data_IF_090703183059
#
_entry.id   IF_090703183059
#
_cell.length_a   1.000
_cell.length_b   1.000
_cell.length_c   1.000
_cell.angle_alpha   90.00
_cell.angle_beta   90.00
_cell.angle_gamma   90.00
#
_symmetry.space_group_name_H-M   'P 1'
#
loop_
_entity.id
_entity.type
_entity.pdbx_description
1 polymer ?
#
# COMPACT_ATOMS: atom_id res chain seq x y z
N UNK A 1 8.82 -34.03 -32.18
CA UNK A 1 9.06 -33.11 -30.96
C UNK A 1 7.80 -32.27 -30.12
N UNK A 2 7.86 -32.61 -29.81
CA UNK A 2 6.50 -31.99 -28.51
C UNK A 2 7.66 -30.88 -27.66
N UNK A 3 6.98 -29.77 -28.56
CA UNK A 3 6.82 -28.49 -27.54
C UNK A 3 6.22 -28.42 -26.20
N UNK A 4 6.66 -28.67 -25.10
CA UNK A 4 5.96 -28.44 -23.77
C UNK A 4 5.75 -26.86 -24.04
N UNK A 5 4.62 -26.32 -24.04
CA UNK A 5 4.38 -24.96 -23.42
C UNK A 5 4.48 -24.95 -22.24
N UNK A 6 5.97 -24.11 -22.15
CA UNK A 6 6.06 -23.84 -20.59
C UNK A 6 5.11 -22.71 -20.41
N UNK A 7 4.38 -23.55 -19.18
CA UNK A 7 3.57 -22.46 -18.43
C UNK A 7 4.18 -21.57 -17.62
N UNK A 8 4.42 -20.32 -18.04
CA UNK A 8 4.67 -18.71 -17.88
C UNK A 8 4.01 -18.54 -16.53
N UNK A 9 4.15 -19.02 -15.11
CA UNK A 9 3.43 -18.45 -14.11
C UNK A 9 4.42 -16.70 -13.77
N UNK A 10 3.59 -16.31 -13.67
CA UNK A 10 3.26 -14.82 -13.42
C UNK A 10 3.62 -14.74 -11.79
N UNK A 11 5.04 -13.90 -11.42
CA UNK A 11 5.53 -13.46 -10.52
C UNK A 11 4.71 -12.18 -9.72
N UNK A 12 4.00 -12.11 -9.12
CA UNK A 12 2.65 -11.45 -8.47
C UNK A 12 3.29 -11.32 -7.29
N UNK A 13 3.63 -9.75 -7.05
CA UNK A 13 3.49 -8.97 -5.89
C UNK A 13 2.13 -8.13 -5.16
N UNK A 14 2.50 -8.45 -3.81
CA UNK A 14 1.15 -7.39 -3.28
C UNK A 14 1.83 -6.46 -2.15
N UNK A 15 1.68 -5.12 -2.40
CA UNK A 15 2.53 -4.14 -1.41
C UNK A 15 1.94 -3.60 -0.76
N UNK A 16 1.72 -3.79 0.55
CA UNK A 16 0.72 -2.62 1.61
C UNK A 16 1.74 -1.51 2.05
N UNK A 17 1.36 -0.87 2.00
CA UNK A 17 2.36 0.85 2.03
C UNK A 17 1.51 1.33 3.28
N UNK A 18 2.22 1.86 4.16
CA UNK A 18 1.60 2.76 5.89
C UNK A 18 0.51 1.59 6.40
N UNK A 19 0.14 2.01 7.86
CA UNK A 19 -0.78 1.71 8.62
C UNK A 19 -2.02 0.44 7.64
N UNK A 20 -2.65 1.47 6.82
CA UNK A 20 -3.78 1.16 6.17
C UNK A 20 -3.38 -0.24 5.17
N UNK A 21 -2.68 -0.04 4.46
CA UNK A 21 -2.06 -0.91 3.73
C UNK A 21 -1.31 -2.59 4.38
N UNK A 22 -0.99 -2.00 5.37
CA UNK A 22 -0.28 -3.55 6.20
C UNK A 22 -1.65 -4.19 6.66
N UNK A 23 -2.48 -3.35 7.33
CA UNK A 23 -3.71 -3.78 7.19
C UNK A 23 -4.42 -5.02 6.68
N UNK A 24 -4.75 -4.17 5.46
CA UNK A 24 -4.96 -4.67 4.24
C UNK A 24 -4.36 -5.96 3.28
N UNK A 25 -3.22 -5.99 3.51
CA UNK A 25 -2.19 -7.51 3.33
C UNK A 25 -2.57 -8.36 4.61
N UNK A 26 -2.45 -7.95 5.51
CA UNK A 26 -3.06 -8.98 7.16
C UNK A 26 -4.23 -9.94 6.26
N UNK A 27 -5.04 -8.96 6.22
CA UNK A 27 -6.48 -9.84 5.37
C UNK A 27 -6.42 -10.11 4.50
N UNK A 28 -5.19 -9.86 3.47
CA UNK A 28 -5.37 -10.90 2.48
C UNK A 28 -4.93 -12.26 2.91
N UNK A 29 -3.83 -12.42 3.73
CA UNK A 29 -3.51 -13.80 4.21
C UNK A 29 -4.42 -14.35 4.86
N UNK A 30 -5.53 -13.49 5.60
CA UNK A 30 -5.99 -14.45 6.41
C UNK A 30 -7.33 -14.45 5.47
N UNK A 31 -7.55 -14.30 4.74
CA UNK A 31 -8.67 -14.84 4.12
C UNK A 31 -7.91 -15.99 2.94
N UNK A 32 -6.52 -15.99 3.20
CA UNK A 32 -5.85 -17.65 2.35
C UNK A 32 -5.57 -16.79 0.32
N UNK A 33 -5.71 -16.03 0.32
CA UNK A 33 -5.34 -15.61 -0.83
C UNK A 33 -4.02 -16.03 -1.52
N UNK A 34 -3.24 -16.63 -2.27
CA UNK A 34 -2.41 -17.70 -2.72
C UNK A 34 -1.63 -17.10 -4.00
N UNK A 35 -0.63 -17.40 -4.38
CA UNK A 35 0.01 -17.42 -5.40
C UNK A 35 0.42 -15.69 -5.91
N UNK A 36 0.69 -15.36 -4.87
CA UNK A 36 0.92 -13.64 -4.88
C UNK A 36 2.20 -13.59 -3.55
N UNK A 37 3.59 -12.66 -3.21
CA UNK A 37 4.46 -12.61 -2.59
C UNK A 37 3.69 -11.20 -1.57
N UNK A 38 3.31 -11.54 -0.45
CA UNK A 38 3.21 -10.24 0.23
C UNK A 38 4.44 -9.30 1.01
N UNK A 39 4.27 -7.89 1.00
CA UNK A 39 5.18 -7.10 1.15
C UNK A 39 4.59 -6.15 2.00
N UNK A 40 5.11 -6.15 3.37
CA UNK A 40 4.40 -4.85 4.35
C UNK A 40 5.39 -3.94 4.04
N UNK A 41 5.13 -2.59 4.00
CA UNK A 41 6.15 -1.55 3.85
C UNK A 41 5.76 -0.42 4.99
N UNK A 42 6.36 0.30 6.04
CA UNK A 42 5.95 1.29 6.72
C UNK A 42 6.96 1.96 7.58
N UNK A 43 7.15 2.96 8.01
CA UNK A 43 8.15 3.55 9.33
C UNK A 43 7.53 3.40 10.18
N UNK A 44 6.43 2.86 10.72
CA UNK A 44 5.95 2.55 12.27
C UNK A 44 6.34 0.90 12.23
N UNK A 45 7.81 1.15 12.93
CA UNK A 45 8.30 -0.44 13.00
C UNK A 45 7.15 -1.30 13.91
N UNK A 46 6.40 -0.55 15.42
CA UNK A 46 5.43 -1.90 15.71
C UNK A 46 4.25 -2.43 14.89
N UNK A 47 4.10 -1.33 13.68
CA UNK A 47 2.68 -1.96 13.29
C UNK A 47 3.36 -2.90 12.02
N UNK A 48 4.43 -2.67 11.73
CA UNK A 48 5.57 -3.87 10.74
C UNK A 48 5.77 -5.23 11.82
N UNK A 49 5.97 -5.07 12.72
CA UNK A 49 6.07 -6.36 13.88
C UNK A 49 5.09 -7.07 13.46
N UNK A 50 3.46 -6.52 13.63
CA UNK A 50 2.76 -7.19 13.87
C UNK A 50 1.66 -7.75 12.29
N UNK A 51 2.58 -7.31 11.29
CA UNK A 51 2.59 -7.83 9.64
C UNK A 51 2.58 -9.66 9.78
N UNK A 52 1.83 -10.09 8.99
CA UNK A 52 1.73 -11.55 8.75
C UNK A 52 2.79 -11.73 7.51
N UNK A 53 2.51 -10.78 6.06
CA UNK A 53 3.31 -10.75 5.24
C UNK A 53 4.88 -11.26 5.05
N UNK A 54 5.42 -12.06 4.54
CA UNK A 54 6.44 -12.85 3.61
C UNK A 54 7.70 -11.97 3.57
N UNK A 55 7.46 -10.52 3.43
CA UNK A 55 8.54 -9.50 3.59
C UNK A 55 8.11 -8.02 4.26
N UNK A 56 9.08 -8.24 5.25
CA UNK A 56 8.56 -6.84 5.92
C UNK A 56 9.64 -5.75 5.93
N UNK A 57 9.33 -4.63 5.28
CA UNK A 57 10.46 -3.44 4.68
C UNK A 57 10.08 -2.09 5.80
N UNK A 58 11.09 -2.36 6.89
CA UNK A 58 10.93 -0.81 7.76
C UNK A 58 12.01 0.24 7.03
N UNK A 59 10.94 1.27 6.58
CA UNK A 59 11.92 2.39 5.69
C UNK A 59 11.84 3.78 7.17
N UNK A 60 12.53 4.61 6.75
CA UNK A 60 12.90 5.71 7.62
C UNK A 60 13.12 5.97 8.75
N UNK A 61 14.00 4.44 9.27
CA UNK A 61 14.43 4.50 10.57
C UNK A 61 14.85 5.71 11.10
N UNK A 62 16.10 6.04 10.43
CA UNK A 62 16.96 7.38 10.92
C UNK A 62 15.56 8.71 10.44
N UNK A 63 14.65 9.12 9.87
CA UNK A 63 13.90 10.41 10.15
C UNK A 63 12.94 10.05 10.77
N UNK A 64 12.01 8.83 11.15
CA UNK A 64 11.33 8.89 11.82
C UNK A 64 11.30 7.69 13.34
N UNK A 65 12.40 7.58 13.85
CA UNK A 65 13.16 6.20 14.68
C UNK A 65 11.91 5.29 14.99
N UNK A 66 11.41 5.22 14.13
CA UNK A 66 10.62 3.90 13.79
C UNK A 66 8.91 4.22 14.70
N UNK A 67 8.85 5.78 14.56
CA UNK A 67 7.61 5.97 15.25
C UNK A 67 6.67 6.86 13.98
N UNK A 68 6.90 6.43 12.59
CA UNK A 68 6.02 6.66 11.81
C UNK A 68 6.57 8.43 11.62
N UNK A 69 5.54 8.24 10.01
CA UNK A 69 5.76 9.37 9.40
C UNK A 69 4.68 10.48 9.83
N UNK A 70 4.55 10.60 11.04
CA UNK A 70 3.30 11.70 11.95
C UNK A 70 2.35 12.34 11.24
N UNK A 71 1.68 11.57 10.39
CA UNK A 71 0.75 12.16 9.25
C UNK A 71 1.50 13.31 8.00
N UNK A 72 3.06 13.17 8.18
CA UNK A 72 2.77 14.08 6.64
C UNK A 72 3.44 12.94 5.52
N UNK A 73 2.89 13.26 4.55
CA UNK A 73 3.50 12.66 3.28
C UNK A 73 4.94 12.67 2.43
N UNK A 74 5.43 13.97 3.01
CA UNK A 74 6.74 14.20 2.53
C UNK A 74 8.36 13.47 3.27
N UNK A 75 7.49 13.21 4.58
CA UNK A 75 8.47 12.25 5.46
C UNK A 75 8.20 10.81 5.02
N UNK A 76 7.26 10.51 4.67
CA UNK A 76 6.61 9.42 3.82
C UNK A 76 7.32 9.15 2.47
N UNK A 77 7.59 9.86 1.83
CA UNK A 77 8.31 9.93 0.56
C UNK A 77 9.07 10.04 1.13
N UNK A 78 10.31 11.01 1.82
CA UNK A 78 11.66 10.70 2.24
C UNK A 78 12.06 9.46 2.28
N UNK A 79 11.55 9.28 3.20
CA UNK A 79 11.67 7.46 3.76
C UNK A 79 12.02 6.62 2.56
N UNK A 80 10.74 6.70 1.73
CA UNK A 80 11.03 5.57 0.81
C UNK A 80 12.04 5.87 -0.46
N UNK A 81 12.41 7.19 -0.32
CA UNK A 81 13.60 7.29 -1.26
C UNK A 81 14.87 7.48 -0.52
N UNK A 82 15.12 7.36 0.59
CA UNK A 82 16.26 6.74 1.34
C UNK A 82 16.47 5.04 1.29
N UNK A 83 15.24 4.36 1.12
CA UNK A 83 15.30 3.04 0.47
C UNK A 83 15.17 2.30 -0.60
N UNK A 84 15.77 3.64 -1.56
CA UNK A 84 15.33 2.88 -2.55
C UNK A 84 15.74 1.50 -3.43
N UNK A 85 17.06 1.27 -2.57
CA UNK A 85 17.76 0.08 -3.43
C UNK A 85 16.92 -1.33 -2.78
N UNK A 86 16.72 -1.41 -1.34
CA UNK A 86 15.89 -2.33 -0.75
C UNK A 86 14.84 -2.71 -0.97
N UNK A 87 13.74 -1.21 -1.53
CA UNK A 87 12.75 -1.50 -2.65
C UNK A 87 13.09 -2.33 -3.69
N UNK A 88 13.90 -1.87 -4.26
CA UNK A 88 14.35 -2.16 -5.92
C UNK A 88 14.72 -3.74 -5.98
N UNK A 89 15.06 -4.14 -4.38
CA UNK A 89 15.38 -5.55 -4.34
C UNK A 89 14.37 -6.09 -4.31
N UNK A 90 13.77 -5.91 -3.08
CA UNK A 90 12.08 -6.73 -3.03
C UNK A 90 11.12 -7.26 -4.72
N UNK A 91 10.74 -5.78 -5.02
CA UNK A 91 10.23 -5.63 -6.19
C UNK A 91 11.32 -6.28 -7.47
N UNK A 92 12.23 -6.89 -7.44
CA UNK A 92 12.92 -7.44 -8.56
C UNK A 92 12.38 -8.91 -8.94
N UNK A 93 12.16 -9.13 -10.28
CA UNK A 93 11.39 -9.94 -10.82
C UNK A 93 10.19 -10.07 -10.73
N UNK A 94 9.19 -9.02 -10.51
CA UNK A 94 7.66 -9.13 -10.58
C UNK A 94 7.40 -8.94 -11.65
N UNK A 95 6.37 -9.81 -12.39
CA UNK A 95 5.36 -9.37 -13.45
C UNK A 95 4.46 -8.27 -13.43
N UNK A 96 3.77 -8.61 -11.95
CA UNK A 96 2.98 -7.38 -11.54
C UNK A 96 3.01 -7.34 -10.18
N UNK A 97 2.57 -5.98 -9.93
CA UNK A 97 2.74 -5.24 -8.39
C UNK A 97 1.85 -4.31 -8.67
N UNK A 98 1.08 -5.07 -7.33
CA UNK A 98 -0.28 -4.36 -6.31
C UNK A 98 -0.17 -3.43 -5.46
N UNK A 99 0.11 -2.48 -5.56
CA UNK A 99 0.34 -1.12 -4.21
C UNK A 99 -0.95 -1.09 -3.81
N UNK A 100 -1.11 -1.51 -2.40
CA UNK A 100 -1.90 -0.96 -1.88
C UNK A 100 -1.72 0.40 -0.61
N UNK A 101 -2.84 1.28 -0.30
CA UNK A 101 -2.23 2.02 0.65
C UNK A 101 -3.83 2.72 0.65
N UNK A 102 -3.95 3.16 2.34
CA UNK A 102 -4.80 4.67 2.39
C UNK A 102 -4.08 5.62 2.63
N UNK A 103 -4.94 6.44 1.75
CA UNK A 103 -4.27 7.98 1.46
C UNK A 103 -5.02 8.80 2.46
N UNK A 104 -4.37 10.24 2.73
CA UNK A 104 -4.48 11.01 3.58
C UNK A 104 -3.47 10.92 5.12
N UNK A 105 -2.80 9.40 4.89
CA UNK A 105 -1.78 9.95 5.94
C UNK A 105 -0.49 10.42 5.52
N UNK A 106 0.64 9.85 6.23
CA UNK A 106 2.03 10.03 5.91
C UNK A 106 2.84 9.10 4.98
N UNK A 107 2.73 7.95 5.93
CA UNK A 107 4.21 6.77 4.71
C UNK A 107 2.77 6.39 3.48
N UNK A 108 1.60 5.70 3.46
CA UNK A 108 0.67 5.30 2.31
C UNK A 108 0.83 6.45 1.76
N UNK A 109 0.68 8.05 1.79
CA UNK A 109 0.22 8.90 0.83
C UNK A 109 2.05 9.59 0.28
N UNK A 110 2.87 9.23 0.98
CA UNK A 110 3.90 9.86 0.22
C UNK A 110 4.48 8.70 -0.18
N UNK A 111 4.74 7.49 0.22
CA UNK A 111 5.72 6.26 0.32
C UNK A 111 5.30 5.63 -1.43
N UNK A 112 4.09 5.27 -1.51
CA UNK A 112 3.39 4.64 -2.56
C UNK A 112 3.56 5.02 -3.48
N UNK A 113 3.64 6.21 -4.20
CA UNK A 113 4.05 6.76 -5.56
C UNK A 113 5.64 6.32 -5.90
N UNK A 114 6.48 6.53 -4.52
CA UNK A 114 7.67 5.98 -4.99
C UNK A 114 8.00 4.76 -5.07
N UNK A 115 7.30 3.48 -4.10
CA UNK A 115 7.73 2.38 -4.58
C UNK A 115 6.68 2.20 -6.30
N UNK A 116 5.60 2.85 -6.49
CA UNK A 116 4.83 2.17 -8.09
C UNK A 116 6.16 2.92 -8.99
N UNK A 117 6.92 3.66 -8.48
CA UNK A 117 8.06 4.27 -9.75
C UNK A 117 9.00 3.42 -10.03
N UNK A 118 9.30 2.99 -9.09
CA UNK A 118 10.61 1.65 -8.88
C UNK A 118 9.60 0.64 -9.52
N UNK A 119 9.00 0.49 -9.07
CA UNK A 119 7.91 -1.40 -9.43
C UNK A 119 8.07 -1.39 -11.14
N UNK A 120 7.44 -0.38 -11.90
CA UNK A 120 7.06 0.63 -13.68
C UNK A 120 8.66 0.82 -13.67
N UNK A 121 9.28 0.95 -13.48
CA UNK A 121 11.12 1.15 -13.59
C UNK A 121 11.76 -0.09 -14.11
N UNK A 122 11.51 -0.77 -12.94
CA UNK A 122 11.80 -2.32 -12.96
C UNK A 122 10.93 -3.00 -14.27
N UNK A 123 10.11 -3.04 -15.30
CA UNK A 123 9.08 -3.70 -15.83
C UNK A 123 7.75 -3.93 -15.43
N UNK A 124 7.36 -3.81 -14.53
CA UNK A 124 6.73 -4.66 -13.66
C UNK A 124 5.00 -4.20 -14.02
N UNK A 125 3.98 -4.58 -14.04
CA UNK A 125 2.45 -4.41 -14.96
C UNK A 125 2.45 -3.55 -13.26
N UNK A 126 2.25 -2.38 -12.85
CA UNK A 126 1.92 -1.38 -11.49
C UNK A 126 0.47 -1.31 -11.45
N UNK A 127 -0.11 -2.17 -10.81
CA UNK A 127 -1.95 -1.19 -9.86
C UNK A 127 -1.64 -0.88 -8.46
N UNK A 128 -2.20 0.47 -8.87
CA UNK A 128 -2.51 0.84 -7.43
C UNK A 128 -4.03 0.69 -6.68
N UNK A 129 -3.94 0.41 -5.42
CA UNK A 129 -5.50 -0.22 -5.26
C UNK A 129 -5.21 1.14 -3.72
N UNK A 130 -6.00 1.68 -3.73
CA UNK A 130 -6.35 2.79 -2.41
C UNK A 130 -7.18 3.43 -2.30
N UNK A 131 -7.29 3.90 -1.07
CA UNK A 131 -8.84 4.14 -0.34
C UNK A 131 -8.68 5.64 0.20
N UNK A 132 -9.81 6.36 -0.68
CA UNK A 132 -10.11 7.96 0.07
C UNK A 132 -10.67 7.92 1.18
N UNK A 133 -10.12 8.59 2.60
CA UNK A 133 -10.38 8.66 4.02
C UNK A 133 -11.92 9.47 4.20
N UNK A 134 -12.39 8.85 5.24
CA UNK A 134 -14.16 9.51 5.00
C UNK A 134 -13.94 10.66 5.54
N UNK A 135 -14.83 11.63 5.28
CA UNK A 135 -15.42 12.49 5.37
C UNK A 135 -14.91 13.18 6.99
N UNK A 136 -15.51 12.68 7.96
CA UNK A 136 -15.51 12.55 9.69
C UNK A 136 -13.75 12.54 9.83
N UNK A 137 -12.77 11.91 8.93
CA UNK A 137 -11.22 11.96 9.43
C UNK A 137 -10.49 13.31 9.48
N UNK A 138 -11.59 14.29 8.30
CA UNK A 138 -11.16 15.62 8.48
C UNK A 138 -10.32 15.97 7.49
N UNK A 139 -10.93 17.43 7.24
CA UNK A 139 -10.21 18.06 5.70
C UNK A 139 -9.11 17.88 5.44
N UNK A 140 -7.69 17.49 6.62
CA UNK A 140 -6.42 17.84 6.42
C UNK A 140 -6.14 16.28 5.50
N UNK A 141 -6.86 15.09 5.91
CA UNK A 141 -6.63 14.15 5.55
C UNK A 141 -6.99 13.97 4.23
N UNK A 142 -8.38 14.55 3.50
CA UNK A 142 -8.84 14.54 2.44
C UNK A 142 -7.71 15.44 1.68
N UNK A 143 -7.31 16.23 2.05
CA UNK A 143 -6.56 17.29 1.26
C UNK A 143 -5.17 16.33 0.68
N UNK A 144 -4.60 15.80 1.66
CA UNK A 144 -3.58 15.08 1.52
C UNK A 144 -3.75 14.12 0.61
N UNK A 145 -4.84 13.29 0.86
CA UNK A 145 -5.21 11.49 0.43
C UNK A 145 -5.65 12.27 -1.30
N UNK A 146 -6.05 13.45 -2.19
CA UNK A 146 -6.06 13.86 -3.18
C UNK A 146 -4.78 14.52 -3.85
N UNK A 147 -3.79 14.80 -3.35
CA UNK A 147 -2.61 15.04 -3.54
C UNK A 147 -1.43 13.57 -3.70
N UNK A 148 -1.88 13.11 -3.36
CA UNK A 148 -1.09 11.68 -2.91
C UNK A 148 -1.83 10.60 -3.99
N UNK A 149 -3.22 10.38 -4.21
CA UNK A 149 -4.03 10.32 -5.50
C UNK A 149 -3.31 10.68 -7.18
N UNK A 150 -3.28 11.99 -6.96
CA UNK A 150 -2.74 12.29 -8.45
C UNK A 150 -1.48 12.03 -8.46
N UNK A 151 -0.22 11.85 -7.31
CA UNK A 151 1.11 11.27 -7.45
C UNK A 151 0.75 10.11 -8.15
N UNK A 152 0.30 9.03 -7.27
CA UNK A 152 0.25 7.59 -7.61
C UNK A 152 -0.32 7.43 -8.78
N UNK A 153 -1.18 8.00 -9.70
CA UNK A 153 -1.80 8.33 -10.75
C UNK A 153 -0.73 8.53 -11.66
N UNK A 154 0.14 9.40 -11.55
CA UNK A 154 1.44 9.40 -12.53
C UNK A 154 2.00 8.09 -12.37
N UNK A 155 2.69 7.69 -11.74
CA UNK A 155 3.40 6.42 -11.11
C UNK A 155 2.94 4.97 -11.68
N UNK A 156 1.70 4.87 -11.41
CA UNK A 156 1.08 3.57 -11.76
C UNK A 156 0.34 3.09 -13.47
N UNK A 157 0.57 2.27 -14.11
CA UNK A 157 -0.71 1.48 -15.16
C UNK A 157 -1.97 1.62 -15.04
N UNK A 158 -2.69 1.39 -13.95
CA UNK A 158 -3.52 2.05 -13.50
C UNK A 158 -4.03 1.78 -11.93
N UNK A 159 -4.84 2.70 -11.94
CA UNK A 159 -5.19 3.42 -10.71
C UNK A 159 -6.79 2.92 -10.00
N UNK A 160 -6.81 2.63 -8.33
CA UNK A 160 -8.76 2.01 -8.38
C UNK A 160 -8.75 2.70 -7.34
N UNK A 161 -9.30 3.84 -6.97
CA UNK A 161 -9.93 4.49 -5.96
C UNK A 161 -11.38 3.88 -5.55
N UNK A 162 -11.23 3.48 -4.21
CA UNK A 162 -11.80 2.95 -3.45
C UNK A 162 -12.53 4.26 -2.96
N UNK A 163 -13.58 4.74 -2.50
CA UNK A 163 -14.01 6.03 -1.51
C UNK A 163 -14.70 5.20 -0.46
N UNK A 164 -14.20 5.50 1.17
CA UNK A 164 -14.58 4.60 1.88
C UNK A 164 -16.24 5.21 2.13
N UNK A 165 -16.42 6.09 1.74
CA UNK A 165 -17.87 6.53 1.85
C UNK A 165 -19.03 5.78 1.29
N UNK A 166 -18.36 4.83 0.40
CA UNK A 166 -19.45 3.88 -0.28
C UNK A 166 -19.52 2.69 0.87
N UNK A 167 -18.82 2.89 1.57
CA UNK A 167 -18.21 1.42 2.59
C UNK A 167 -19.52 2.03 4.11
N UNK A 168 -20.00 2.79 3.91
CA UNK A 168 -20.87 3.59 5.14
C UNK A 168 -22.24 3.31 4.24
N UNK A 169 -22.11 3.17 3.25
CA UNK A 169 -23.85 2.96 2.57
C UNK A 169 -24.24 1.86 2.30
N UNK A 170 -23.16 0.57 2.61
CA UNK A 170 -23.24 -0.50 2.81
C UNK A 170 -24.03 -1.06 4.10
N UNK A 171 -22.91 -0.12 4.86
CA UNK A 171 -23.28 -0.06 6.53
C UNK A 171 -24.36 0.03 7.37
N UNK A 172 -25.15 -1.29 8.46
CA UNK A 172 -26.27 -0.40 9.49
C UNK A 172 -26.23 0.71 10.02
N UNK A 173 -26.90 1.18 9.74
CA UNK A 173 -26.88 2.12 11.51
C UNK A 173 -26.48 2.31 12.42
N UNK A 174 -26.13 1.16 12.85
CA UNK A 174 -24.96 0.76 14.01
C UNK A 174 -23.63 1.14 14.20
N UNK A 175 -22.90 0.67 12.93
CA UNK A 175 -21.50 0.59 12.36
C UNK A 175 -21.26 2.02 13.42
N UNK A 176 -20.41 1.67 14.08
CA UNK A 176 -19.31 2.15 14.77
C UNK A 176 -18.08 2.63 14.45
N UNK A 177 -17.10 3.78 14.31
CA UNK A 177 -16.08 3.94 13.62
C UNK A 177 -15.11 2.92 13.68
N UNK A 178 -14.85 1.84 14.77
CA UNK A 178 -13.84 1.02 14.41
C UNK A 178 -14.48 0.09 13.42
N UNK A 179 -16.02 -0.52 13.25
CA UNK A 179 -16.32 -1.07 12.72
C UNK A 179 -16.22 -0.47 10.62
N UNK A 180 -16.51 1.09 10.82
CA UNK A 180 -16.26 1.58 9.71
C UNK A 180 -14.75 1.06 9.19
N UNK A 181 -13.74 1.76 10.03
CA UNK A 181 -12.38 1.06 9.52
C UNK A 181 -11.89 -0.63 8.93
N UNK A 182 -12.43 -0.75 9.93
CA UNK A 182 -12.71 -2.07 9.69
C UNK A 182 -13.19 -3.09 7.99
N UNK A 183 -14.86 -2.21 7.46
CA UNK A 183 -14.85 -2.09 6.21
C UNK A 183 -14.06 -1.82 5.17
N UNK A 184 -13.00 -0.93 5.54
CA UNK A 184 -11.93 0.21 4.69
C UNK A 184 -11.04 -0.97 4.42
N UNK A 185 -10.62 -1.68 5.33
CA UNK A 185 -9.62 -2.83 4.88
C UNK A 185 -10.32 -3.82 4.30
N UNK A 186 -11.15 -4.19 4.15
CA UNK A 186 -11.88 -5.16 3.28
C UNK A 186 -12.30 -5.34 2.13
#
# INVERSE_FOLDING_TARGET
>A
MSGASQSFIAVIKVVGVGGAGVNAVNRMIDAGLRGVEFVAVNTDAQALLMSEADIKLDIGRQLTRGLGAGSDPEVGRAAAEEHLEEIEEVLKGADMVFITAGKGGGTGTGGAPVIAEIAKRLGALTIGVVTRPFAFEGRRRSVQAEQGIQRLKEAVDTLIIIPNERLLSLADAKTTMVDAFKMADE
#
